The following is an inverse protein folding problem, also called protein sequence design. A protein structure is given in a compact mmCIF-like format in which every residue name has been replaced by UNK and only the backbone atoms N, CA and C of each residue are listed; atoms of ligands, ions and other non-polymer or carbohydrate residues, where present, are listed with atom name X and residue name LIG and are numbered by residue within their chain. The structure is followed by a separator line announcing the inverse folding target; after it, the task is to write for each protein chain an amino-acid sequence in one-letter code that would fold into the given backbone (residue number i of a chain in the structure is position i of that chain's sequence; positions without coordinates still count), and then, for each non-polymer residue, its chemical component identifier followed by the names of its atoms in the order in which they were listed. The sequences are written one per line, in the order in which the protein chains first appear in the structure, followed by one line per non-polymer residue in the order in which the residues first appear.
data_IF_726408859648
#
_entry.id   IF_726408859648
#
_cell.length_a   1.000
_cell.length_b   1.000
_cell.length_c   1.000
_cell.angle_alpha   90.00
_cell.angle_beta   90.00
_cell.angle_gamma   90.00
#
_symmetry.space_group_name_H-M   'P 1'
#
loop_
_entity.id
_entity.type
_entity.pdbx_description
1 polymer ?
#
# COMPACT_ATOMS: atom_id res chain seq x y z
N UNK A 1 -12.38 -8.87 -19.81
CA UNK A 1 -11.34 -8.70 -18.43
C UNK A 1 -11.98 -7.70 -17.27
N UNK A 2 -12.31 -8.23 -16.23
CA UNK A 2 -12.49 -7.39 -15.17
C UNK A 2 -11.57 -6.50 -14.88
N UNK A 3 -11.36 -5.01 -14.65
CA UNK A 3 -10.52 -4.65 -13.63
C UNK A 3 -10.29 -4.92 -12.39
N UNK A 4 -9.08 -5.38 -12.85
CA UNK A 4 -8.30 -6.21 -12.35
C UNK A 4 -7.89 -5.43 -9.92
N UNK A 5 -8.95 -5.04 -9.55
CA UNK A 5 -9.16 -4.16 -8.52
C UNK A 5 -10.04 -4.88 -7.70
N UNK A 6 -10.00 -5.83 -6.43
CA UNK A 6 -11.05 -6.30 -5.26
C UNK A 6 -11.36 -5.32 -4.27
N UNK A 7 -12.64 -4.36 -4.25
CA UNK A 7 -13.15 -3.79 -2.74
C UNK A 7 -12.40 -4.99 -1.48
N UNK A 8 -11.89 -4.34 -0.73
CA UNK A 8 -11.38 -5.23 0.52
C UNK A 8 -11.45 -3.93 1.69
N UNK A 9 -12.18 -4.81 2.97
CA UNK A 9 -12.22 -3.85 3.94
C UNK A 9 -11.71 -5.01 5.31
N UNK A 10 -10.34 -4.01 5.53
CA UNK A 10 -9.70 -4.44 6.52
C UNK A 10 -9.58 -3.08 7.41
N UNK A 11 -9.01 -3.80 8.87
CA UNK A 11 -8.61 -3.05 10.55
C UNK A 11 -7.17 -2.79 9.64
N UNK A 12 -6.65 -1.13 10.39
CA UNK A 12 -5.66 -0.67 9.94
C UNK A 12 -5.61 0.10 11.20
N UNK A 13 -4.14 0.44 11.74
CA UNK A 13 -3.83 0.76 12.86
C UNK A 13 -3.65 2.38 12.71
N UNK A 14 -4.50 2.98 13.59
CA UNK A 14 -4.98 4.73 13.31
C UNK A 14 -3.49 5.57 13.01
N UNK A 15 -2.74 5.16 13.83
CA UNK A 15 -0.80 5.97 13.18
C UNK A 15 -0.64 5.57 11.93
N UNK A 16 -0.93 4.45 11.41
CA UNK A 16 -0.48 3.61 10.06
C UNK A 16 -1.26 4.57 8.67
N UNK A 17 -2.50 5.04 9.46
CA UNK A 17 -3.55 5.70 8.37
C UNK A 17 -3.00 7.28 8.49
N UNK A 18 -3.28 7.69 9.53
CA UNK A 18 -2.67 9.15 9.90
C UNK A 18 -1.23 9.39 9.06
N UNK A 19 -0.34 8.37 9.09
CA UNK A 19 0.68 8.51 8.33
C UNK A 19 0.01 8.59 7.00
N UNK A 20 -0.51 7.37 6.10
CA UNK A 20 -1.10 7.59 4.85
C UNK A 20 -1.50 8.88 4.58
N UNK A 21 -2.31 9.25 5.48
CA UNK A 21 -3.00 10.32 5.02
C UNK A 21 -2.29 11.78 5.13
N UNK A 22 -0.99 12.31 5.71
CA UNK A 22 0.23 13.29 5.60
C UNK A 22 0.53 13.01 4.24
N UNK A 23 0.53 11.77 3.93
CA UNK A 23 1.21 11.27 2.44
C UNK A 23 0.33 11.45 1.31
N UNK A 24 -0.62 11.53 1.46
CA UNK A 24 -1.71 12.40 0.71
C UNK A 24 -1.87 13.42 0.67
N UNK A 25 -2.08 14.14 1.47
CA UNK A 25 -1.52 15.94 1.93
C UNK A 25 -0.52 16.46 0.74
N UNK A 26 0.68 15.67 1.70
CA UNK A 26 1.91 16.04 1.26
C UNK A 26 1.99 15.91 -0.95
N UNK A 27 0.85 15.24 -1.29
CA UNK A 27 0.93 14.97 -2.89
C UNK A 27 1.80 13.79 -3.62
N UNK A 28 2.15 13.23 -2.38
CA UNK A 28 3.06 11.93 -2.72
C UNK A 28 2.00 10.67 -3.45
N UNK A 29 0.64 10.51 -3.20
CA UNK A 29 0.19 9.52 -3.37
C UNK A 29 -1.52 10.49 -3.62
N UNK A 30 -2.32 9.83 -4.51
CA UNK A 30 -3.48 10.14 -5.13
C UNK A 30 -4.61 10.24 -4.44
N UNK A 31 -4.64 9.18 -3.13
CA UNK A 31 -5.89 8.65 -2.14
C UNK A 31 -5.26 7.68 -1.62
N UNK A 32 -5.75 7.44 -0.65
CA UNK A 32 -5.60 6.59 0.80
C UNK A 32 -5.54 4.71 -0.32
N UNK A 33 -6.24 4.32 -1.11
CA UNK A 33 -6.26 3.38 -1.84
C UNK A 33 -5.17 3.03 -3.23
N UNK A 34 -4.52 4.04 -3.48
CA UNK A 34 -3.16 4.60 -4.05
C UNK A 34 -2.05 3.93 -3.45
N UNK A 35 -2.08 4.46 -1.84
CA UNK A 35 -1.26 4.51 -1.19
C UNK A 35 -0.91 3.34 -0.53
N UNK A 36 -2.23 2.53 -0.16
CA UNK A 36 -1.98 1.29 0.24
C UNK A 36 -1.24 0.10 -0.64
N UNK A 37 -2.04 0.27 -1.98
CA UNK A 37 -1.46 -0.71 -3.16
C UNK A 37 -0.50 -0.77 -3.36
N UNK A 38 0.36 0.50 -3.13
CA UNK A 38 1.37 0.93 -3.33
C UNK A 38 3.01 0.54 -2.48
N UNK A 39 2.10 0.70 -1.12
CA UNK A 39 3.09 -0.12 0.24
C UNK A 39 2.74 -1.55 0.45
N UNK A 40 1.53 -2.28 -0.25
CA UNK A 40 1.48 -3.34 -0.65
C UNK A 40 2.74 -4.31 -1.52
N UNK A 41 2.52 -3.41 -2.95
CA UNK A 41 3.12 -3.65 -3.66
C UNK A 41 5.24 -3.70 -3.31
N UNK A 42 5.30 -2.64 -2.66
CA UNK A 42 6.89 -2.65 -2.47
C UNK A 42 7.45 -3.64 -1.21
N UNK A 43 6.15 -4.33 -0.51
CA UNK A 43 6.33 -5.17 0.69
C UNK A 43 6.66 -6.71 -0.82
N UNK A 44 5.99 -7.03 -1.32
CA UNK A 44 5.57 -7.89 -2.32
C UNK A 44 7.09 -7.92 -2.98
N UNK A 45 7.88 -6.91 -3.69
CA UNK A 45 9.45 -6.59 -4.19
C UNK A 45 10.01 -7.00 -2.80
N UNK A 46 9.75 -6.48 -1.92
CA UNK A 46 11.00 -6.89 -0.80
C UNK A 46 11.02 -8.48 -0.26
N UNK A 47 9.81 -8.84 -0.43
CA UNK A 47 9.80 -10.25 -0.05
C UNK A 47 10.10 -11.27 -1.38
N UNK A 48 9.73 -11.14 -2.37
CA UNK A 48 10.04 -11.53 -3.53
C UNK A 48 11.82 -11.72 -3.80
N UNK A 49 12.79 -10.30 -3.70
CA UNK A 49 13.60 -9.74 -3.58
C UNK A 49 14.55 -10.37 -2.49
N UNK A 50 14.08 -11.03 -1.27
CA UNK A 50 14.40 -11.52 -0.26
C UNK A 50 14.98 -12.88 -0.34
N UNK A 51 14.10 -13.47 -1.61
CA UNK A 51 14.47 -14.89 -1.43
C UNK A 51 15.38 -15.61 -2.56
N UNK A 52 16.38 -14.44 -2.76
CA UNK A 52 17.46 -14.63 -3.38
C UNK A 52 19.21 -14.87 -2.71
N UNK A 53 18.76 -14.60 -1.07
CA UNK A 53 19.79 -14.59 -0.38
C UNK A 53 19.24 -15.42 1.16
N UNK A 54 19.41 -16.50 1.25
CA UNK A 54 19.83 -17.83 1.76
C UNK A 54 19.69 -19.10 2.01
#
# INVERSE_FOLDING_TARGET
MGDGKTRISARVDDDLLGWVDKEVEKKRFSNRTHALNYALYMLKQAAESGEATS
#
